data_IF_960554841786
#
_entry.id   IF_960554841786
#
_cell.length_a   1.000
_cell.length_b   1.000
_cell.length_c   1.000
_cell.angle_alpha   90.00
_cell.angle_beta   90.00
_cell.angle_gamma   90.00
#
_symmetry.space_group_name_H-M   'P 1'
#
loop_
_entity.id
_entity.type
_entity.pdbx_description
1 polymer ?
#
# COMPACT_ATOMS: atom_id res chain seq x y z
N UNK A 1 24.81 32.67 -28.72
CA UNK A 1 24.67 31.58 -28.20
C UNK A 1 24.80 30.52 -27.08
N UNK A 2 25.91 31.22 -26.51
CA UNK A 2 26.40 30.81 -25.37
C UNK A 2 25.84 31.06 -24.11
N UNK A 3 25.40 31.85 -23.90
CA UNK A 3 24.88 32.99 -22.83
C UNK A 3 23.28 31.81 -22.99
N UNK A 4 22.49 31.53 -23.71
CA UNK A 4 21.30 30.62 -23.81
C UNK A 4 21.41 29.66 -23.67
N UNK A 5 22.72 28.84 -23.52
CA UNK A 5 23.09 27.50 -23.34
C UNK A 5 23.42 27.63 -21.67
N UNK A 6 24.35 28.54 -21.17
CA UNK A 6 24.42 28.41 -19.99
C UNK A 6 22.95 28.87 -18.75
N UNK A 7 22.26 29.15 -19.64
CA UNK A 7 20.78 30.26 -18.56
C UNK A 7 20.21 28.31 -18.81
N UNK A 8 19.89 27.69 -19.68
CA UNK A 8 19.25 26.09 -19.88
C UNK A 8 20.08 25.17 -18.58
N UNK A 9 21.28 25.32 -18.45
CA UNK A 9 22.44 24.63 -17.81
C UNK A 9 21.75 24.45 -16.73
N UNK A 10 21.79 26.28 -16.35
CA UNK A 10 21.55 26.85 -14.72
C UNK A 10 20.57 26.40 -14.32
N UNK A 11 19.17 26.40 -15.05
CA UNK A 11 17.85 26.23 -14.61
C UNK A 11 17.69 24.63 -14.77
N UNK A 12 18.85 23.73 -15.49
CA UNK A 12 18.47 22.06 -15.18
C UNK A 12 19.26 21.96 -13.76
N UNK A 13 20.26 22.52 -13.33
CA UNK A 13 20.86 22.30 -11.83
C UNK A 13 19.92 22.59 -11.20
N UNK A 14 19.02 23.98 -10.89
CA UNK A 14 18.39 24.01 -9.99
C UNK A 14 16.61 23.52 -10.25
N UNK A 15 16.33 22.51 -11.08
CA UNK A 15 15.70 21.41 -11.02
C UNK A 15 15.91 20.43 -10.55
N UNK A 16 17.66 20.20 -10.66
CA UNK A 16 18.15 18.60 -9.98
C UNK A 16 18.25 18.85 -8.50
N UNK A 17 18.41 19.94 -7.91
CA UNK A 17 18.23 20.65 -6.52
C UNK A 17 16.88 20.35 -6.13
N UNK A 18 15.89 20.68 -6.68
CA UNK A 18 14.54 20.34 -6.49
C UNK A 18 14.17 19.07 -6.48
N UNK A 19 14.73 18.53 -7.05
CA UNK A 19 14.27 16.83 -7.41
C UNK A 19 14.63 16.03 -6.07
N UNK A 20 15.96 16.49 -6.03
CA UNK A 20 16.97 16.19 -4.70
C UNK A 20 16.23 16.33 -2.97
N UNK A 21 15.63 17.75 -3.40
CA UNK A 21 14.86 18.07 -2.06
C UNK A 21 13.66 17.09 -1.96
N UNK A 22 12.93 17.08 -3.37
CA UNK A 22 11.69 16.22 -2.84
C UNK A 22 11.63 14.68 -2.66
N UNK A 23 13.08 14.21 -3.31
CA UNK A 23 12.94 13.15 -3.29
C UNK A 23 13.56 12.74 -1.09
N UNK A 24 13.95 13.45 -0.54
CA UNK A 24 14.33 14.19 0.70
C UNK A 24 12.79 13.93 1.62
N UNK A 25 12.11 14.52 0.71
CA UNK A 25 10.46 15.21 1.61
C UNK A 25 9.36 13.67 1.31
N UNK A 26 9.91 12.93 0.10
CA UNK A 26 9.00 11.92 -0.48
C UNK A 26 9.34 10.52 0.90
N UNK A 27 10.78 10.27 0.87
CA UNK A 27 11.15 9.28 1.64
C UNK A 27 10.59 9.38 3.25
N UNK A 28 11.01 10.96 3.83
CA UNK A 28 10.31 11.12 5.26
C UNK A 28 8.65 10.46 5.61
N UNK A 29 8.02 11.37 4.06
CA UNK A 29 6.55 11.36 3.96
C UNK A 29 6.33 9.51 4.60
N UNK A 30 6.56 8.87 3.58
CA UNK A 30 6.43 7.34 3.35
C UNK A 30 6.95 6.71 4.46
N UNK A 31 7.89 7.35 5.42
CA UNK A 31 8.39 6.77 6.46
C UNK A 31 7.28 6.76 7.30
N UNK A 32 6.96 8.38 7.82
CA UNK A 32 5.51 8.59 8.47
C UNK A 32 4.44 8.10 7.96
N UNK A 33 4.35 7.43 7.02
CA UNK A 33 3.11 7.41 6.55
C UNK A 33 2.93 5.44 6.44
N UNK A 34 3.83 4.95 6.56
CA UNK A 34 3.72 3.40 6.35
C UNK A 34 3.95 3.32 8.19
N UNK A 35 4.37 3.41 8.99
CA UNK A 35 3.83 3.66 10.08
C UNK A 35 2.73 3.92 10.75
N UNK A 36 1.77 4.84 10.68
CA UNK A 36 0.51 4.56 10.50
C UNK A 36 -0.17 3.63 10.15
N UNK A 37 -0.27 3.91 8.97
CA UNK A 37 -0.44 2.39 7.88
C UNK A 37 -0.64 1.38 8.15
N UNK A 38 0.66 1.19 8.96
CA UNK A 38 1.13 -0.43 9.35
C UNK A 38 0.15 -0.89 10.64
N UNK A 39 0.07 0.37 11.96
CA UNK A 39 -0.90 0.01 12.97
C UNK A 39 -2.47 0.07 12.49
N UNK A 40 -2.57 0.58 11.23
CA UNK A 40 -3.81 0.87 10.73
C UNK A 40 -4.52 -0.58 10.57
N UNK A 41 -3.55 -0.89 9.77
CA UNK A 41 -3.98 -2.10 8.86
C UNK A 41 -3.90 -3.35 10.01
N UNK A 42 -3.03 -3.57 10.64
CA UNK A 42 -2.94 -4.63 12.66
C UNK A 42 -4.71 -4.62 12.92
N UNK A 43 -4.90 -2.88 13.47
CA UNK A 43 -5.83 -2.70 13.74
C UNK A 43 -7.47 -3.62 13.42
N UNK A 44 -7.26 -3.19 11.83
CA UNK A 44 -8.54 -3.32 11.03
C UNK A 44 -8.98 -4.67 10.72
N UNK A 45 -7.62 -5.04 10.67
CA UNK A 45 -7.64 -6.63 10.37
C UNK A 45 -8.29 -7.92 12.09
N UNK A 46 -7.57 -6.79 12.97
CA UNK A 46 -8.09 -7.78 14.33
C UNK A 46 -10.18 -7.11 14.72
N UNK A 47 -10.59 -5.77 13.85
CA UNK A 47 -11.68 -6.08 13.84
C UNK A 47 -12.29 -6.43 13.09
N UNK A 48 -11.83 -6.86 11.90
CA UNK A 48 -12.59 -7.59 11.13
C UNK A 48 -12.76 -8.97 11.40
N UNK A 49 -11.42 -9.61 11.79
CA UNK A 49 -11.68 -10.81 12.60
C UNK A 49 -12.42 -11.31 13.53
N UNK A 50 -12.20 -10.00 14.20
CA UNK A 50 -13.45 -10.00 15.92
C UNK A 50 -15.10 -9.84 15.31
N UNK A 51 -15.21 -9.33 14.08
CA UNK A 51 -16.75 -8.94 13.78
C UNK A 51 -17.21 -10.54 12.63
N UNK A 52 -16.03 -10.99 12.21
CA UNK A 52 -16.32 -12.58 11.53
C UNK A 52 -16.91 -13.92 12.82
N UNK A 53 -15.64 -13.55 13.54
CA UNK A 53 -16.50 -14.71 14.83
C UNK A 53 -17.74 -14.19 15.14
N UNK A 54 -17.82 -12.80 15.70
CA UNK A 54 -19.19 -12.87 16.56
C UNK A 54 -20.57 -12.07 15.83
N UNK A 55 -20.14 -12.34 14.62
CA UNK A 55 -21.35 -11.63 13.54
C UNK A 55 -21.74 -12.13 12.78
N UNK A 56 -20.42 -13.07 12.02
CA UNK A 56 -20.05 -13.52 11.04
C UNK A 56 -20.70 -15.05 11.61
N UNK A 57 -19.83 -15.89 12.37
CA UNK A 57 -20.21 -17.52 12.47
C UNK A 57 -20.13 -17.51 14.30
N UNK A 58 -21.01 -16.87 14.70
CA UNK A 58 -20.75 -16.82 16.43
C UNK A 58 -20.94 -18.48 16.81
N UNK A 59 -21.55 -19.05 16.79
CA UNK A 59 -22.10 -20.65 16.54
C UNK A 59 -20.26 -21.44 16.49
N UNK A 60 -19.55 -21.44 15.28
CA UNK A 60 -18.32 -21.42 14.94
C UNK A 60 -17.29 -21.36 16.36
N UNK A 61 -17.44 -19.99 16.64
CA UNK A 61 -16.66 -19.67 17.33
C UNK A 61 -16.71 -20.74 19.04
N UNK A 62 -17.95 -20.14 19.02
CA UNK A 62 -18.67 -20.78 20.35
C UNK A 62 -18.20 -22.07 20.57
N UNK A 63 -18.20 -22.88 19.51
CA UNK A 63 -17.94 -24.21 19.49
C UNK A 63 -16.09 -24.70 19.55
N UNK A 64 -15.58 -23.75 19.33
CA UNK A 64 -13.95 -23.74 20.10
C UNK A 64 -13.64 -23.96 21.39
N UNK A 65 -13.11 -25.00 21.76
CA UNK A 65 -12.78 -24.42 23.24
C UNK A 65 -11.42 -23.17 23.51
N UNK A 66 -11.42 -23.04 24.56
CA UNK A 66 -10.69 -22.15 24.68
C UNK A 66 -8.90 -21.85 24.42
N UNK A 67 -8.55 -22.84 24.22
CA UNK A 67 -7.25 -23.15 24.07
C UNK A 67 -7.15 -22.68 22.33
N UNK A 68 -7.66 -23.52 21.53
CA UNK A 68 -8.46 -23.08 20.40
C UNK A 68 -8.67 -21.71 19.90
N UNK A 69 -9.70 -21.02 20.60
CA UNK A 69 -9.48 -19.65 20.86
C UNK A 69 -8.75 -18.94 20.79
N UNK A 70 -7.76 -19.07 22.15
CA UNK A 70 -6.81 -18.32 22.31
C UNK A 70 -5.29 -18.32 21.25
N UNK A 71 -5.37 -19.97 20.58
CA UNK A 71 -3.91 -20.21 19.62
C UNK A 71 -4.78 -18.86 18.31
N UNK A 72 -5.89 -18.82 18.28
CA UNK A 72 -6.35 -18.31 17.11
C UNK A 72 -5.82 -16.87 16.94
N UNK A 73 -6.51 -16.38 17.98
CA UNK A 73 -6.52 -15.16 18.33
C UNK A 73 -4.73 -14.51 18.72
N UNK A 74 -3.91 -15.29 18.90
CA UNK A 74 -2.77 -14.87 18.99
C UNK A 74 -2.04 -15.03 17.65
N UNK A 75 -2.36 -16.22 16.63
CA UNK A 75 -2.16 -16.08 15.26
C UNK A 75 -2.12 -14.98 14.93
N UNK A 76 -3.72 -14.70 14.97
CA UNK A 76 -4.38 -13.17 14.38
C UNK A 76 -3.55 -11.91 14.50
N UNK A 77 -2.73 -11.80 16.04
CA UNK A 77 -2.15 -10.70 16.70
C UNK A 77 -0.78 -10.76 16.10
N UNK A 78 -0.11 -11.79 15.98
CA UNK A 78 1.47 -12.05 15.15
C UNK A 78 1.28 -11.14 13.92
N UNK A 79 0.13 -12.22 13.12
CA UNK A 79 -0.05 -11.49 11.32
C UNK A 79 -0.30 -9.89 11.64
N UNK A 80 -1.19 -9.54 12.55
CA UNK A 80 -1.41 -7.81 12.69
C UNK A 80 0.00 -7.35 12.63
N UNK A 81 1.15 -7.72 13.31
CA UNK A 81 2.13 -6.69 13.24
C UNK A 81 3.16 -7.13 11.62
N UNK A 82 2.80 -8.05 10.99
CA UNK A 82 4.02 -8.15 9.93
C UNK A 82 3.55 -7.01 9.32
N UNK A 83 2.64 -6.29 8.84
CA UNK A 83 2.65 -5.55 7.81
C UNK A 83 3.42 -3.97 8.05
N UNK A 84 3.87 -4.25 10.08
CA UNK A 84 4.75 -2.75 9.76
C UNK A 84 6.39 -2.88 9.40
N UNK A 85 6.33 -4.29 9.31
CA UNK A 85 7.86 -4.80 9.30
C UNK A 85 7.64 -4.63 7.83
N UNK A 86 6.73 -5.25 7.09
CA UNK A 86 7.11 -5.18 5.13
C UNK A 86 6.89 -4.30 4.47
N UNK A 87 6.19 -2.98 5.38
CA UNK A 87 6.45 -1.47 4.77
C UNK A 87 7.89 -1.34 5.26
N UNK A 88 8.32 -1.32 6.54
CA UNK A 88 9.55 -0.70 6.66
C UNK A 88 10.45 -0.81 5.58
N UNK A 89 10.68 -2.46 5.45
CA UNK A 89 11.75 -3.18 4.56
C UNK A 89 11.47 -2.50 3.12
N UNK A 90 10.18 -2.36 2.56
CA UNK A 90 9.89 -2.14 1.47
C UNK A 90 10.28 -0.52 0.98
N UNK A 91 10.81 0.23 2.08
CA UNK A 91 11.03 1.71 2.17
C UNK A 91 12.91 1.92 1.64
N UNK A 92 13.08 0.39 1.98
CA UNK A 92 14.54 0.11 1.73
C UNK A 92 15.24 -0.41 0.11
N UNK A 93 13.90 -0.82 -0.22
CA UNK A 93 14.29 -1.60 -1.37
C UNK A 93 13.97 -0.23 -2.95
N UNK A 94 15.35 -0.10 -3.81
CA UNK A 94 15.36 0.65 -4.44
C UNK A 94 15.17 -0.56 -5.87
N UNK A 95 14.32 -0.07 -6.63
CA UNK A 95 14.16 -1.14 -7.85
C UNK A 95 15.40 -1.18 -8.59
N UNK A 96 16.20 -2.65 -8.71
CA UNK A 96 17.05 -2.99 -9.85
C UNK A 96 16.45 -2.48 -10.75
N UNK A 97 17.18 -1.64 -11.82
CA UNK A 97 17.12 -0.85 -13.26
C UNK A 97 17.15 -2.73 -13.79
N UNK A 98 15.78 -2.82 -13.61
CA UNK A 98 15.58 -4.50 -14.88
C UNK A 98 15.37 -3.96 -15.95
N UNK A 99 16.53 -3.84 -16.98
CA UNK A 99 16.81 -4.32 -18.24
C UNK A 99 16.24 -5.47 -18.62
N UNK A 100 14.82 -4.94 -18.63
CA UNK A 100 14.04 -6.07 -19.38
C UNK A 100 12.97 -5.65 -20.31
N UNK A 101 13.35 -5.72 -21.62
CA UNK A 101 12.07 -5.45 -22.13
C UNK A 101 11.36 -6.01 -22.00
N UNK A 102 10.06 -5.04 -21.73
CA UNK A 102 8.55 -5.41 -22.49
C UNK A 102 7.99 -3.96 -22.12
N UNK A 103 7.47 -3.90 -24.05
CA UNK A 103 6.72 -2.85 -24.71
C UNK A 103 5.51 -2.40 -24.37
N UNK A 104 5.11 -2.10 -22.69
CA UNK A 104 3.72 -2.32 -22.58
C UNK A 104 3.33 -1.09 -21.31
N UNK A 105 3.86 -0.21 -21.24
CA UNK A 105 2.91 1.10 -20.38
C UNK A 105 2.97 2.73 -20.88
N UNK A 106 3.31 3.07 -22.13
CA UNK A 106 3.88 4.43 -22.43
C UNK A 106 1.95 4.59 -23.30
N UNK A 107 1.20 3.82 -23.56
CA UNK A 107 -0.21 4.28 -24.35
C UNK A 107 -1.25 4.70 -23.26
N UNK A 108 -0.89 4.12 -22.37
CA UNK A 108 -2.22 4.40 -21.08
C UNK A 108 -2.19 6.27 -20.62
N UNK A 109 -0.81 6.56 -20.28
CA UNK A 109 -0.93 7.87 -20.41
C UNK A 109 -1.44 9.28 -21.49
N UNK A 110 -1.29 8.85 -22.35
CA UNK A 110 -1.80 9.35 -23.55
C UNK A 110 -2.93 9.40 -23.81
N UNK A 111 -3.87 8.12 -23.57
CA UNK A 111 -5.22 8.47 -23.68
C UNK A 111 -6.07 9.34 -22.46
N UNK A 112 -5.40 9.90 -21.34
CA UNK A 112 -5.98 10.45 -20.15
C UNK A 112 -6.01 11.62 -20.80
N UNK A 113 -4.61 12.03 -21.78
CA UNK A 113 -4.50 13.69 -21.81
C UNK A 113 -5.29 14.21 -23.05
N UNK A 114 -5.54 13.23 -23.53
CA UNK A 114 -6.52 13.68 -24.89
C UNK A 114 -8.04 13.78 -24.72
N UNK A 115 -8.55 13.18 -23.33
CA UNK A 115 -10.28 13.33 -23.66
C UNK A 115 -10.67 14.58 -22.77
N UNK A 116 -9.68 15.54 -21.52
CA UNK A 116 -10.11 16.66 -21.49
C UNK A 116 -10.64 18.26 -22.39
N UNK A 117 -11.70 17.68 -22.97
CA UNK A 117 -12.33 19.16 -23.70
C UNK A 117 -13.74 19.90 -22.94
N UNK A 118 -13.84 21.09 -22.52
CA UNK A 118 -15.09 21.33 -22.10
C UNK A 118 -15.92 21.22 -21.33
N UNK A 119 -16.46 21.28 -20.39
CA UNK A 119 -17.95 21.15 -19.08
C UNK A 119 -17.59 21.72 -18.26
N UNK A 120 -18.47 22.42 -18.16
CA UNK A 120 -18.56 23.93 -17.00
C UNK A 120 -19.39 23.30 -15.55
N UNK A 121 -19.29 24.28 -14.35
CA UNK A 121 -19.56 24.11 -13.19
C UNK A 121 -20.75 23.60 -13.09
N UNK A 122 -21.38 23.65 -12.38
CA UNK A 122 -22.82 23.56 -11.52
C UNK A 122 -22.62 22.71 -9.62
N UNK A 123 -23.11 23.56 -8.63
CA UNK A 123 -23.61 23.11 -7.89
C UNK A 123 -24.68 22.43 -7.42
N UNK A 124 -24.48 21.63 -6.48
CA UNK A 124 -26.03 20.73 -6.01
C UNK A 124 -25.95 20.88 -4.84
N UNK A 125 -26.23 21.50 -4.02
CA UNK A 125 -26.66 21.21 -2.26
C UNK A 125 -27.52 20.05 -2.39
N UNK A 126 -27.70 19.16 -1.48
CA UNK A 126 -29.39 18.87 -0.90
C UNK A 126 -28.82 17.63 0.25
N UNK A 127 -29.54 18.18 1.71
CA UNK A 127 -30.20 17.89 2.67
C UNK A 127 -30.24 15.65 2.41
N UNK A 128 -30.28 15.60 3.31
CA UNK A 128 -30.97 14.70 4.39
C UNK A 128 -30.43 13.82 5.73
N UNK A 129 -31.54 13.61 6.65
CA UNK A 129 -31.64 13.08 7.80
C UNK A 129 -31.48 11.71 8.16
N UNK A 130 -30.50 11.56 9.05
CA UNK A 130 -30.95 10.80 10.36
C UNK A 130 -30.75 8.84 10.29
N UNK A 131 -29.98 8.62 11.55
CA UNK A 131 -30.46 7.13 12.33
C UNK A 131 -29.08 5.93 11.67
N UNK A 132 -28.38 5.78 12.44
CA UNK A 132 -28.37 4.38 12.98
C UNK A 132 -27.34 4.57 14.30
N UNK A 133 -28.16 4.25 15.25
CA UNK A 133 -27.13 3.40 16.55
C UNK A 133 -25.68 3.00 16.65
N UNK A 134 -25.33 4.13 16.86
CA UNK A 134 -23.64 3.68 17.48
C UNK A 134 -23.81 2.97 18.70
N UNK A 135 -23.35 1.38 18.75
CA UNK A 135 -22.75 0.96 19.83
C UNK A 135 -20.98 1.24 20.10
N UNK A 136 -21.24 2.39 21.03
CA UNK A 136 -19.78 2.96 20.95
C UNK A 136 -18.94 1.88 21.56
N UNK A 137 -17.76 1.42 20.63
CA UNK A 137 -17.16 -0.06 21.24
C UNK A 137 -15.63 1.14 21.67
N UNK A 138 -15.25 0.51 22.93
CA UNK A 138 -13.67 0.85 23.93
C UNK A 138 -12.95 0.02 23.24
N UNK A 139 -11.66 0.93 22.01
CA UNK A 139 -10.69 0.32 21.68
C UNK A 139 -9.70 -0.05 22.59
N UNK A 140 -9.61 0.43 23.54
CA UNK A 140 -9.13 0.44 24.89
C UNK A 140 -8.68 -0.54 25.50
N UNK A 141 -9.52 -1.79 25.60
CA UNK A 141 -9.66 -3.07 26.10
C UNK A 141 -8.96 -4.14 25.50
N UNK A 142 -8.38 -4.05 24.24
CA UNK A 142 -7.97 -5.11 23.50
C UNK A 142 -6.17 -4.90 23.33
N UNK A 143 -5.40 -4.00 23.86
CA UNK A 143 -4.21 -3.83 23.66
C UNK A 143 -3.71 -3.51 25.33
N UNK A 144 -4.58 -4.04 26.25
CA UNK A 144 -3.58 -4.28 28.03
C UNK A 144 -2.83 -5.52 28.27
N UNK A 145 -1.59 -4.99 27.82
CA UNK A 145 -0.69 -6.38 27.80
C UNK A 145 -0.03 -6.11 29.68
N UNK A 146 -0.64 -6.56 30.82
CA UNK A 146 0.29 -6.54 31.90
C UNK A 146 0.82 -7.73 31.85
N UNK A 147 2.10 -8.34 31.40
CA UNK A 147 3.07 -9.21 32.26
C UNK A 147 4.62 -8.91 33.01
N UNK A 148 5.29 -9.75 33.64
CA UNK A 148 5.64 -9.49 34.53
C UNK A 148 7.53 -9.79 34.27
N UNK A 149 8.38 -8.78 35.30
CA UNK A 149 9.39 -8.74 34.63
C UNK A 149 10.79 -10.20 35.18
N UNK A 150 10.25 -10.99 35.10
CA UNK A 150 11.15 -11.89 35.70
C UNK A 150 12.19 -13.05 35.00
N UNK A 151 11.88 -13.64 33.47
CA UNK A 151 12.69 -14.01 32.93
C UNK A 151 13.33 -13.76 32.02
N UNK A 152 12.70 -12.54 31.12
CA UNK A 152 13.03 -12.43 29.38
C UNK A 152 14.62 -11.58 29.90
N UNK A 153 15.29 -11.37 30.54
CA UNK A 153 16.45 -11.45 31.69
C UNK A 153 17.67 -12.11 30.71
N UNK A 154 17.66 -13.60 30.47
CA UNK A 154 18.36 -14.54 30.51
C UNK A 154 18.08 -14.96 28.79
N UNK A 155 17.33 -14.68 28.24
CA UNK A 155 16.79 -14.96 26.70
C UNK A 155 17.39 -13.93 26.06
N UNK A 156 17.44 -12.22 26.60
CA UNK A 156 17.74 -11.05 25.59
C UNK A 156 19.80 -11.12 25.61
N UNK A 157 20.30 -11.67 26.96
CA UNK A 157 21.64 -11.62 26.71
C UNK A 157 21.84 -12.84 25.68
N UNK A 158 21.21 -13.45 25.63
CA UNK A 158 22.02 -15.05 24.35
C UNK A 158 21.76 -14.10 22.98
N UNK A 159 20.41 -13.48 22.84
CA UNK A 159 19.81 -13.12 21.05
C UNK A 159 20.86 -11.79 21.03
N UNK A 160 21.56 -10.95 22.19
CA UNK A 160 22.02 -10.06 21.32
C UNK A 160 23.86 -10.35 21.27
N UNK A 161 24.55 -11.66 21.89
CA UNK A 161 25.55 -12.23 21.33
C UNK A 161 25.30 -13.06 20.15
N UNK A 162 24.36 -13.01 19.70
CA UNK A 162 23.74 -13.72 18.18
C UNK A 162 23.45 -12.46 17.21
N UNK A 163 23.17 -11.38 17.76
CA UNK A 163 23.48 -10.09 16.84
C UNK A 163 24.50 -9.90 16.35
N UNK A 164 24.98 -9.63 17.75
CA UNK A 164 26.33 -8.70 17.51
C UNK A 164 27.29 -9.36 16.04
N UNK A 165 27.05 -10.66 16.25
CA UNK A 165 27.56 -11.38 14.93
C UNK A 165 26.98 -11.67 13.57
N UNK A 166 25.74 -11.13 13.51
CA UNK A 166 25.20 -10.54 12.29
C UNK A 166 25.68 -8.99 11.67
N UNK A 167 25.62 -7.94 12.44
CA UNK A 167 26.07 -6.78 12.52
C UNK A 167 27.30 -6.64 12.20
N UNK A 168 28.31 -7.69 11.78
CA UNK A 168 29.72 -7.11 11.49
C UNK A 168 29.56 -7.97 9.50
N UNK A 169 28.37 -8.33 9.25
CA UNK A 169 28.20 -8.25 8.06
C UNK A 169 27.07 -7.17 7.03
N UNK A 170 26.67 -6.38 7.65
CA UNK A 170 25.15 -5.51 7.48
C UNK A 170 26.19 -3.66 7.15
N UNK A 171 26.78 -3.54 6.56
CA UNK A 171 27.66 -2.19 7.12
C UNK A 171 27.53 -1.79 5.96
N UNK A 172 26.60 -2.36 4.83
CA UNK A 172 26.68 -1.59 2.92
C UNK A 172 25.24 -0.77 3.21
N UNK A 173 24.30 -0.57 4.38
CA UNK A 173 23.00 0.36 4.07
C UNK A 173 22.82 0.58 5.15
N UNK A 174 23.33 1.96 5.00
CA UNK A 174 22.81 3.09 6.10
C UNK A 174 21.64 3.32 4.70
N UNK A 175 20.70 4.45 5.63
CA UNK A 175 19.55 5.55 5.11
C UNK A 175 20.25 6.30 4.19
N UNK A 176 21.46 7.02 4.60
CA UNK A 176 21.73 8.02 3.64
C UNK A 176 22.31 7.20 2.43
N UNK A 177 22.77 6.16 2.26
CA UNK A 177 23.11 5.92 0.56
C UNK A 177 21.84 5.68 -0.05
N UNK A 178 20.69 5.46 0.20
CA UNK A 178 19.32 4.92 -0.01
C UNK A 178 18.82 6.49 -0.92
N UNK A 179 18.87 7.34 0.48
CA UNK A 179 18.33 8.89 -0.14
C UNK A 179 18.99 9.35 -1.48
N UNK A 180 20.38 9.14 -1.35
CA UNK A 180 21.12 10.06 -2.18
C UNK A 180 21.23 8.97 -3.89
N UNK A 181 20.96 8.51 -3.60
CA UNK A 181 20.09 7.64 -5.04
C UNK A 181 18.75 7.54 -5.66
N UNK A 182 18.12 8.22 -4.38
CA UNK A 182 16.61 8.94 -5.19
C UNK A 182 16.92 10.26 -5.69
N UNK A 183 18.23 11.16 -5.70
CA UNK A 183 18.05 12.28 -6.63
C UNK A 183 18.14 12.40 -7.59
N UNK A 184 17.75 10.95 -8.08
CA UNK A 184 17.54 10.64 -9.96
C UNK A 184 16.18 10.73 -9.73
N UNK A 185 15.87 11.30 -10.76
CA UNK A 185 14.34 11.91 -11.30
C UNK A 185 13.81 10.07 -11.37
N UNK A 186 14.15 9.52 -12.30
CA UNK A 186 14.01 8.20 -12.86
C UNK A 186 13.79 7.16 -11.84
N UNK A 187 14.57 6.97 -11.11
CA UNK A 187 14.69 6.05 -9.98
C UNK A 187 13.67 6.84 -8.73
N UNK A 188 13.20 8.06 -8.91
CA UNK A 188 12.69 8.47 -7.28
C UNK A 188 11.14 7.70 -8.19
N UNK A 189 10.71 8.15 -9.18
CA UNK A 189 9.45 7.65 -10.00
C UNK A 189 9.39 5.49 -9.98
N UNK A 190 10.52 5.10 -10.11
CA UNK A 190 9.93 3.85 -10.61
C UNK A 190 9.84 3.31 -9.19
N UNK A 191 10.71 3.90 -7.84
CA UNK A 191 10.59 3.27 -6.43
C UNK A 191 9.59 4.15 -5.80
N UNK A 192 8.75 5.20 -6.11
CA UNK A 192 7.53 5.31 -5.74
C UNK A 192 6.28 4.58 -6.59
N UNK A 193 6.35 4.21 -7.43
CA UNK A 193 5.49 3.63 -8.33
C UNK A 193 5.57 1.97 -7.91
N UNK A 194 6.54 1.53 -7.55
CA UNK A 194 7.07 0.28 -6.55
C UNK A 194 6.21 -0.25 -5.21
N UNK A 195 6.50 1.07 -4.71
CA UNK A 195 6.04 1.08 -3.27
C UNK A 195 4.64 1.09 -3.41
N UNK A 196 3.76 2.57 -4.27
CA UNK A 196 2.35 1.96 -4.17
C UNK A 196 1.42 0.83 -5.22
N UNK A 197 2.01 -0.05 -6.02
CA UNK A 197 2.19 -1.94 -6.01
C UNK A 197 2.11 -2.32 -4.92
N UNK A 198 3.55 -2.29 -4.31
CA UNK A 198 3.43 -3.27 -3.49
C UNK A 198 2.49 -3.40 -1.67
N UNK A 199 2.24 -1.86 -1.73
CA UNK A 199 1.22 -1.85 -0.60
C UNK A 199 -0.03 -2.80 -0.74
N UNK A 200 -0.77 -2.59 -1.92
CA UNK A 200 -1.98 -3.54 -1.90
C UNK A 200 -1.73 -5.31 -2.06
N UNK A 201 -0.01 -5.69 -2.35
CA UNK A 201 0.05 -6.79 -2.60
C UNK A 201 0.17 -7.23 -0.73
N UNK A 202 0.64 -6.31 0.05
CA UNK A 202 1.06 -6.98 1.34
C UNK A 202 -0.17 -6.98 2.01
N UNK A 203 -1.32 -5.84 1.86
CA UNK A 203 -2.76 -6.27 2.15
C UNK A 203 -3.47 -7.17 1.86
N UNK A 204 -3.03 -7.60 0.73
CA UNK A 204 -3.87 -9.17 0.23
C UNK A 204 -3.37 -10.18 0.77
N UNK A 205 -1.57 -9.79 1.38
CA UNK A 205 -1.20 -11.39 1.72
C UNK A 205 -1.62 -11.58 2.96
N UNK A 206 -1.76 -10.56 3.78
CA UNK A 206 -2.26 -10.25 5.00
C UNK A 206 -3.79 -10.77 5.19
N UNK A 207 -4.28 -10.27 4.36
CA UNK A 207 -5.82 -10.79 4.20
C UNK A 207 -6.12 -12.37 4.36
N UNK A 208 -5.48 -13.10 3.11
CA UNK A 208 -5.12 -14.42 2.99
C UNK A 208 -4.72 -15.19 4.04
N UNK A 209 -3.63 -14.50 4.94
CA UNK A 209 -3.06 -15.54 5.85
C UNK A 209 -4.37 -15.33 6.68
N UNK A 210 -4.84 -14.23 7.26
CA UNK A 210 -5.98 -14.13 8.13
C UNK A 210 -7.07 -15.14 7.72
N UNK A 211 -7.77 -14.85 6.68
CA UNK A 211 -8.01 -16.19 6.24
C UNK A 211 -7.86 -17.87 6.25
N UNK A 212 -6.69 -17.82 6.60
CA UNK A 212 -6.12 -18.98 6.32
C UNK A 212 -6.38 -19.80 7.57
N UNK A 213 -6.02 -18.92 8.62
CA UNK A 213 -6.31 -18.92 10.08
C UNK A 213 -7.91 -19.65 10.61
N UNK A 214 -8.53 -18.55 10.47
CA UNK A 214 -9.64 -18.80 10.35
C UNK A 214 -10.59 -19.75 9.84
N UNK A 215 -9.97 -20.38 8.52
CA UNK A 215 -10.44 -21.59 7.94
C UNK A 215 -9.66 -23.36 9.02
N UNK A 216 -8.55 -22.64 9.24
CA UNK A 216 -8.23 -23.88 10.08
C UNK A 216 -8.72 -24.15 11.80
N UNK A 217 -8.98 -22.88 12.02
CA UNK A 217 -9.88 -22.88 13.26
C UNK A 217 -11.39 -23.17 13.21
N UNK A 218 -11.50 -23.39 11.69
CA UNK A 218 -13.08 -23.88 11.38
C UNK A 218 -14.39 -23.02 11.24
N UNK A 219 -13.72 -21.53 11.53
CA UNK A 219 -14.74 -20.39 11.55
C UNK A 219 -14.94 -20.15 10.03
N UNK A 220 -14.58 -20.32 9.25
CA UNK A 220 -15.01 -20.18 7.95
C UNK A 220 -14.64 -21.58 7.49
N UNK A 221 -15.94 -21.62 6.38
CA UNK A 221 -16.00 -23.19 5.50
C UNK A 221 -15.00 -23.45 4.70
N UNK A 222 -14.47 -24.72 4.76
CA UNK A 222 -13.18 -24.98 3.67
C UNK A 222 -13.31 -24.94 2.89
N UNK A 223 -15.08 -25.41 2.10
CA UNK A 223 -15.05 -25.44 0.49
C UNK A 223 -14.89 -24.43 0.01
N UNK A 224 -14.23 -22.90 0.01
CA UNK A 224 -14.02 -22.06 -0.97
C UNK A 224 -12.72 -21.78 -1.34
N UNK A 225 -12.85 -22.34 -2.78
CA UNK A 225 -11.65 -22.21 -3.49
C UNK A 225 -10.74 -20.83 -3.34
N UNK A 226 -9.32 -20.75 -3.10
CA UNK A 226 -8.73 -19.47 -3.06
C UNK A 226 -8.63 -18.41 -4.44
N UNK A 227 -9.10 -19.12 -5.69
CA UNK A 227 -8.92 -18.64 -6.64
C UNK A 227 -10.32 -17.78 -7.25
N UNK A 228 -11.49 -18.31 -6.34
CA UNK A 228 -13.07 -17.49 -5.99
C UNK A 228 -12.56 -16.61 -5.18
N UNK A 229 -12.10 -16.27 -4.14
CA UNK A 229 -11.74 -15.16 -3.53
C UNK A 229 -11.25 -14.41 -4.01
N UNK A 230 -9.72 -14.97 -4.57
CA UNK A 230 -9.02 -13.74 -5.48
C UNK A 230 -9.30 -13.05 -7.07
N UNK A 231 -10.83 -14.06 -7.40
CA UNK A 231 -11.66 -13.45 -8.08
C UNK A 231 -12.71 -12.18 -7.98
N UNK A 232 -13.10 -12.25 -6.55
CA UNK A 232 -14.01 -11.92 -6.42
C UNK A 232 -13.62 -10.29 -5.76
N UNK A 233 -12.20 -10.55 -4.94
CA UNK A 233 -11.50 -8.80 -4.88
C UNK A 233 -11.10 -8.47 -5.70
N UNK A 234 -10.91 -8.53 -7.23
CA UNK A 234 -10.43 -8.01 -8.56
C UNK A 234 -12.15 -7.50 -8.90
N UNK A 235 -13.36 -7.90 -8.81
CA UNK A 235 -14.52 -7.51 -9.13
C UNK A 235 -15.22 -6.47 -8.46
N UNK A 236 -15.02 -6.87 -6.96
CA UNK A 236 -14.98 -5.65 -5.87
C UNK A 236 -14.01 -4.52 -5.96
N UNK A 237 -13.16 -4.28 -6.69
CA UNK A 237 -12.39 -2.71 -7.23
C UNK A 237 -13.45 -1.73 -7.46
N UNK A 238 -14.79 -2.12 -8.06
CA UNK A 238 -15.41 -1.21 -8.34
C UNK A 238 -15.94 -0.27 -6.16
N UNK A 239 -16.05 1.15 -6.78
CA UNK A 239 -16.17 1.77 -5.00
C UNK A 239 -17.70 2.01 -4.44
N UNK A 240 -18.43 0.53 -4.45
CA UNK A 240 -19.58 -0.10 -3.49
C UNK A 240 -19.41 -0.97 -2.61
N UNK A 241 -19.18 -1.06 -1.29
CA UNK A 241 -19.19 -2.30 -0.85
C UNK A 241 -20.49 -3.19 -1.10
N UNK A 242 -19.97 -4.06 -1.62
CA UNK A 242 -21.61 -5.17 -1.76
C UNK A 242 -21.46 -5.69 -0.39
N UNK A 243 -21.30 -5.01 0.96
CA UNK A 243 -21.36 -5.87 2.06
C UNK A 243 -21.47 -5.27 3.40
N UNK A 244 -21.34 -3.65 3.05
CA UNK A 244 -22.02 -2.84 4.42
C UNK A 244 -21.21 -2.75 5.86
N UNK A 245 -19.68 -3.46 5.81
CA UNK A 245 -18.73 -3.20 6.84
C UNK A 245 -17.62 -3.40 6.44
N UNK A 246 -16.85 -2.76 6.76
CA UNK A 246 -15.07 -2.20 5.97
C UNK A 246 -14.35 -3.40 6.43
N UNK A 247 -13.39 -3.70 5.07
CA UNK A 247 -12.30 -4.29 5.20
C UNK A 247 -13.09 -5.90 4.89
N UNK A 248 -14.11 -6.37 5.29
CA UNK A 248 -14.96 -7.83 4.85
C UNK A 248 -15.53 -7.68 2.97
N UNK A 249 -15.34 -9.25 3.05
CA UNK A 249 -16.20 -9.67 1.42
C UNK A 249 -17.16 -10.80 1.83
N UNK A 250 -18.31 -10.34 1.65
CA UNK A 250 -19.75 -11.00 1.60
C UNK A 250 -19.50 -12.15 0.20
N UNK A 251 -19.72 -12.60 0.12
CA UNK A 251 -20.33 -13.81 -1.33
C UNK A 251 -21.44 -14.85 -0.94
N UNK A 252 -22.15 -14.78 -1.87
CA UNK A 252 -22.99 -15.82 -2.13
C UNK A 252 -22.67 -17.01 -2.65
N UNK A 253 -22.26 -18.26 -2.09
CA UNK A 253 -22.01 -19.18 -2.95
C UNK A 253 -23.04 -20.13 -3.39
N UNK A 254 -23.62 -20.58 -4.38
CA UNK A 254 -24.24 -21.58 -5.09
C UNK A 254 -23.71 -23.01 -4.88
N UNK A 255 -23.46 -23.63 -3.45
CA UNK A 255 -23.45 -25.03 -3.37
C UNK A 255 -24.44 -26.00 -4.00
N UNK A 256 -24.14 -26.79 -4.79
CA UNK A 256 -24.67 -28.31 -5.48
C UNK A 256 -24.34 -29.17 -4.29
N UNK A 257 -25.11 -29.92 -3.66
CA UNK A 257 -25.08 -30.87 -3.61
C UNK A 257 -25.11 -32.04 -4.20
N UNK A 258 -23.86 -32.21 -4.49
CA UNK A 258 -24.65 -34.19 -5.65
C UNK A 258 -25.07 -35.27 -5.21
N UNK A 259 -25.38 -34.78 -3.64
CA UNK A 259 -26.38 -36.12 -3.37
C UNK A 259 -28.23 -35.40 -2.67
N UNK A 260 -28.35 -34.42 -3.04
CA UNK A 260 -29.55 -33.90 -3.05
C UNK A 260 -30.03 -32.87 -4.13
N UNK A 261 -30.75 -33.83 -5.22
CA UNK A 261 -31.41 -33.38 -6.23
C UNK A 261 -32.39 -32.13 -6.17
N UNK A 262 -32.54 -31.36 -4.91
CA UNK A 262 -33.81 -30.25 -4.72
C UNK A 262 -32.42 -29.30 -4.01
N UNK A 263 -32.59 -28.10 -4.99
CA UNK A 263 -32.34 -26.92 -4.97
C UNK A 263 -31.17 -26.19 -4.31
N UNK A 264 -30.25 -24.97 -4.95
CA UNK A 264 -28.77 -24.68 -4.44
C UNK A 264 -29.12 -24.12 -3.50
N UNK A 265 -28.09 -24.54 -2.46
CA UNK A 265 -27.99 -23.94 -1.42
C UNK A 265 -27.27 -22.48 -1.13
N UNK A 266 -27.74 -21.74 -1.62
CA UNK A 266 -27.00 -20.57 -1.27
C UNK A 266 -26.17 -20.12 -0.13
N UNK A 267 -25.17 -20.32 0.27
CA UNK A 267 -24.35 -20.17 1.52
C UNK A 267 -23.90 -18.72 1.69
N UNK A 268 -24.01 -17.95 2.15
CA UNK A 268 -22.88 -17.07 2.92
C UNK A 268 -21.91 -17.01 2.98
N UNK A 269 -20.99 -16.70 2.53
CA UNK A 269 -19.74 -16.60 3.01
C UNK A 269 -19.19 -15.05 3.43
N UNK A 270 -18.30 -14.55 4.68
CA UNK A 270 -18.25 -13.89 5.27
C UNK A 270 -16.36 -13.81 5.13
N UNK A 271 -15.65 -13.07 4.47
CA UNK A 271 -14.10 -13.39 5.00
C UNK A 271 -13.41 -11.95 4.53
N UNK A 272 -12.33 -11.94 5.19
CA UNK A 272 -10.99 -10.87 5.13
C UNK A 272 -10.90 -10.74 4.19
N UNK A 273 -11.19 -8.63 3.75
CA UNK A 273 -10.57 -8.11 2.26
C UNK A 273 -9.97 -7.16 3.13
N UNK A 274 -9.14 -7.19 3.89
CA UNK A 274 -8.62 -5.79 4.07
C UNK A 274 -8.17 -4.46 2.54
N UNK A 275 -8.74 -4.00 2.67
CA UNK A 275 -8.83 -2.42 1.35
C UNK A 275 -7.91 -1.19 1.73
N UNK A 276 -7.44 -0.82 1.09
CA UNK A 276 -6.36 0.54 1.13
C UNK A 276 -7.36 1.14 1.26
N UNK A 277 -8.19 1.85 0.24
CA UNK A 277 -9.22 3.30 0.27
C UNK A 277 -10.26 3.14 2.20
N UNK A 278 -10.41 2.20 2.17
CA UNK A 278 -11.51 2.26 3.77
C UNK A 278 -10.49 2.10 5.01
N UNK A 279 -9.23 1.64 4.85
CA UNK A 279 -8.13 1.45 5.47
C UNK A 279 -8.24 3.31 6.15
N UNK A 280 -7.38 3.69 5.06
CA UNK A 280 -6.92 5.27 4.48
C UNK A 280 -8.30 6.45 4.96
N UNK A 281 -9.54 6.22 4.79
CA UNK A 281 -10.82 6.74 5.07
C UNK A 281 -11.15 6.57 6.20
N UNK A 282 -11.06 5.83 7.31
CA UNK A 282 -11.36 5.58 8.67
C UNK A 282 -10.39 6.39 9.91
N UNK A 283 -8.97 6.09 9.23
CA UNK A 283 -8.06 6.70 9.83
C UNK A 283 -7.36 8.09 9.29
N UNK A 284 -7.77 9.20 10.14
CA UNK A 284 -7.40 10.66 10.20
C UNK A 284 -5.80 10.53 9.67
N UNK A 285 -4.94 10.20 10.51
CA UNK A 285 -3.78 10.23 9.94
C UNK A 285 -3.47 9.67 9.32
N UNK A 286 -3.87 8.51 8.63
CA UNK A 286 -3.60 7.78 7.53
C UNK A 286 -3.52 8.38 6.19
N UNK A 287 -5.17 9.16 6.52
CA UNK A 287 -5.61 9.94 5.48
C UNK A 287 -4.64 11.32 5.40
N UNK A 288 -3.99 11.88 6.22
CA UNK A 288 -3.45 13.14 6.78
C UNK A 288 -2.31 12.59 5.76
N UNK A 289 -1.58 11.62 6.29
CA UNK A 289 -0.25 11.39 5.00
C UNK A 289 -0.71 10.98 3.96
N UNK A 290 -1.45 10.53 3.76
CA UNK A 290 -2.10 10.23 2.17
C UNK A 290 -2.14 11.63 1.38
N UNK A 291 -2.23 12.18 1.79
CA UNK A 291 -2.74 13.67 1.13
C UNK A 291 -1.23 14.48 1.38
N UNK A 292 -0.59 14.55 2.17
CA UNK A 292 0.80 14.44 1.85
C UNK A 292 1.78 13.94 0.42
N UNK A 293 1.52 12.43 0.40
CA UNK A 293 2.24 11.84 -0.47
C UNK A 293 1.44 12.72 -1.71
N UNK A 294 0.18 12.43 -2.40
CA UNK A 294 -0.38 13.45 -3.37
C UNK A 294 -0.14 14.81 -3.52
N UNK A 295 -0.14 15.78 -2.67
CA UNK A 295 0.50 16.62 -2.92
C UNK A 295 2.66 16.88 -3.47
N UNK A 296 3.32 16.20 -2.61
CA UNK A 296 4.32 15.86 -3.58
C UNK A 296 4.20 14.92 -5.01
N UNK A 297 3.57 14.20 -4.95
CA UNK A 297 3.62 13.64 -6.05
C UNK A 297 2.79 14.66 -7.34
N UNK A 298 2.29 15.43 -7.10
CA UNK A 298 2.16 16.80 -7.90
C UNK A 298 2.82 17.62 -8.25
N UNK A 299 3.71 17.82 -6.84
CA UNK A 299 4.68 18.78 -7.13
C UNK A 299 5.84 18.05 -8.68
N UNK A 300 6.24 16.81 -8.11
CA UNK A 300 6.77 15.90 -8.47
C UNK A 300 6.86 15.77 -10.40
N UNK A 301 5.39 15.49 -10.53
CA UNK A 301 4.60 15.62 -11.75
C UNK A 301 4.79 17.06 -12.52
N UNK A 302 4.89 18.46 -11.66
CA UNK A 302 5.28 19.49 -12.39
C UNK A 302 6.61 19.48 -12.93
N UNK A 303 7.74 19.10 -11.85
CA UNK A 303 9.57 19.28 -12.12
C UNK A 303 9.94 18.27 -12.92
N UNK A 304 8.80 17.18 -12.98
CA UNK A 304 9.22 16.26 -14.44
C UNK A 304 8.96 17.09 -15.76
N UNK A 305 8.10 17.51 -15.61
CA UNK A 305 7.22 18.46 -16.97
C UNK A 305 8.11 19.50 -17.51
N UNK A 306 9.07 20.36 -16.27
CA UNK A 306 9.78 21.16 -16.44
C UNK A 306 11.43 20.97 -17.13
N UNK A 307 11.84 20.11 -16.04
CA UNK A 307 12.96 19.15 -16.39
C UNK A 307 13.20 18.63 -18.01
N UNK A 308 12.14 17.91 -18.28
CA UNK A 308 11.87 17.40 -19.74
C UNK A 308 11.97 18.04 -20.58
N UNK A 309 10.99 19.77 -20.90
CA UNK A 309 11.14 20.96 -21.45
C UNK A 309 12.92 21.02 -21.78
N UNK A 310 13.22 21.46 -20.28
CA UNK A 310 15.19 22.42 -21.07
C UNK A 310 15.51 21.08 -21.02
N UNK A 311 15.67 19.69 -20.65
CA UNK A 311 16.84 18.91 -21.28
C UNK A 311 15.88 18.89 -22.85
N UNK A 312 15.39 18.85 -23.50
CA UNK A 312 14.83 19.21 -24.78
C UNK A 312 15.64 20.45 -25.39
N UNK A 313 15.14 21.85 -24.74
CA UNK A 313 15.96 22.50 -25.20
C UNK A 313 17.56 22.79 -25.10
N UNK A 314 17.79 22.28 -24.25
CA UNK A 314 19.45 22.24 -23.94
C UNK A 314 20.10 20.90 -25.56
N UNK A 315 18.86 19.96 -25.66
CA UNK A 315 19.79 19.15 -26.76
C UNK A 315 19.63 19.72 -28.31
N UNK A 316 18.39 20.95 -28.45
CA UNK A 316 18.48 21.71 -29.36
C UNK A 316 19.26 22.23 -29.93
N UNK A 317 19.96 23.31 -28.51
CA UNK A 317 20.94 23.98 -28.50
C UNK A 317 21.97 23.33 -29.13
N UNK A 318 22.47 22.29 -28.83
CA UNK A 318 23.67 21.37 -28.98
C UNK A 318 23.73 20.81 -30.28
N UNK A 319 22.35 20.49 -30.56
CA UNK A 319 21.90 20.09 -32.18
C UNK A 319 22.50 21.32 -32.97
N UNK A 320 21.84 22.53 -32.61
CA UNK A 320 21.87 23.42 -33.51
C UNK A 320 24.02 24.11 -33.57
N UNK A 321 24.43 24.07 -32.20
CA UNK A 321 25.75 24.22 -32.41
C UNK A 321 26.75 23.42 -33.46
N UNK A 322 26.45 22.04 -33.35
CA UNK A 322 26.75 20.79 -33.91
C UNK A 322 26.84 21.12 -35.31
N UNK A 323 25.69 21.39 -35.57
CA UNK A 323 25.56 21.71 -37.16
C UNK A 323 26.29 22.48 -37.76
N UNK A 324 26.21 23.86 -37.16
CA UNK A 324 26.63 25.34 -37.64
C UNK A 324 28.25 24.88 -37.55
N UNK A 325 28.63 23.56 -37.01
CA UNK A 325 30.57 23.59 -36.69
C UNK A 325 30.67 22.39 -37.74
N UNK A 326 29.57 21.59 -38.25
CA UNK A 326 30.16 20.95 -39.18
C UNK A 326 29.46 20.93 -40.59
N UNK A 327 28.86 21.98 -40.73
CA UNK A 327 28.69 23.06 -42.25
C UNK A 327 29.92 23.53 -42.45
N UNK A 328 30.47 22.83 -43.41
CA UNK A 328 31.26 23.74 -44.24
C UNK A 328 30.99 23.68 -45.82
N UNK A 329 30.93 24.58 -46.60
CA UNK A 329 30.99 24.68 -47.75
C UNK A 329 32.52 24.38 -48.76
N UNK A 330 32.58 23.39 -49.58
CA UNK A 330 33.78 23.39 -50.19
C UNK A 330 33.85 24.72 -51.36
#
# INVERSE_FOLDING_TARGET
>A
MVGAARQVEEKLKEIEVAIAEIAKEFYGTYEGYFKVLGEGIGQQLIFASYHICTQGYPEAFLNLSFSQRQKMQSELRDIAKLPVRELEELLEQIPEEQENSDETSAPELIMSLLNEGDGEEQEVTSLLKDEKTNIEFDSAVLFSTKTSDNEEKKLVDRIEESLNKIEREEIENSPENIIDKLENLEILISWQENIEKQIPEILKKVSDRANSILQNAEILPNKIPKKVLEAATKMESGDTPLGGKPNLLNLLIEAEDPEEEKKPRVTKVIAVNLRLSEIEFTDINVSAWRNKIRNLLGRLNQLQREYRKKQRERAVIEAESAWRSSWYEE
#
